data_IF_645380908690
#
_entry.id   IF_645380908690
#
_cell.length_a   1.000
_cell.length_b   1.000
_cell.length_c   1.000
_cell.angle_alpha   90.00
_cell.angle_beta   90.00
_cell.angle_gamma   90.00
#
_symmetry.space_group_name_H-M   'P 1'
#
loop_
_entity.id
_entity.type
_entity.pdbx_description
1 polymer ?
#
# COMPACT_ATOMS: atom_id res chain seq x y z
N UNK A 1 1.79 1.58 -33.49
CA UNK A 1 2.77 1.04 -32.41
C UNK A 1 3.18 1.49 -31.72
N UNK A 2 3.55 3.18 -31.89
CA UNK A 2 4.02 3.83 -30.96
C UNK A 2 3.78 4.79 -29.27
N UNK A 3 2.18 4.44 -29.45
CA UNK A 3 1.61 4.85 -28.51
C UNK A 3 1.46 3.59 -27.19
N UNK A 4 1.72 2.65 -27.76
CA UNK A 4 1.31 1.02 -26.50
C UNK A 4 3.42 1.63 -26.03
N UNK A 5 4.09 1.37 -26.86
CA UNK A 5 5.24 1.10 -26.38
C UNK A 5 5.35 3.08 -25.48
N UNK A 6 4.94 3.70 -26.29
CA UNK A 6 5.17 4.97 -25.20
C UNK A 6 4.08 4.75 -23.31
N UNK A 7 3.06 4.00 -23.56
CA UNK A 7 2.46 3.38 -22.25
C UNK A 7 3.13 2.56 -21.33
N UNK A 8 3.94 1.62 -22.29
CA UNK A 8 4.70 0.60 -21.46
C UNK A 8 5.97 1.02 -20.74
N UNK A 9 6.76 2.47 -21.05
CA UNK A 9 7.84 3.09 -20.56
C UNK A 9 6.92 3.61 -19.48
N UNK A 10 5.75 4.79 -20.07
CA UNK A 10 5.23 5.35 -18.03
C UNK A 10 5.15 4.46 -17.44
N UNK A 11 4.68 2.90 -17.53
CA UNK A 11 4.34 2.13 -16.86
C UNK A 11 5.30 1.90 -15.72
N UNK A 12 6.74 1.45 -16.50
CA UNK A 12 8.23 1.04 -15.87
C UNK A 12 8.60 2.16 -15.02
N UNK A 13 8.64 3.32 -15.59
CA UNK A 13 8.76 4.54 -15.03
C UNK A 13 8.60 4.75 -13.65
N UNK A 14 7.36 4.40 -13.54
CA UNK A 14 6.38 4.61 -12.32
C UNK A 14 6.51 2.49 -11.31
N UNK A 15 7.38 2.56 -11.61
CA UNK A 15 7.55 1.16 -11.02
C UNK A 15 8.88 0.86 -10.58
N UNK A 16 10.41 0.97 -11.72
CA UNK A 16 11.35 1.15 -11.36
C UNK A 16 11.61 1.72 -9.92
N UNK A 17 11.28 3.06 -9.23
CA UNK A 17 11.59 3.36 -7.74
C UNK A 17 10.87 3.20 -6.69
N UNK A 18 9.70 2.22 -7.02
CA UNK A 18 9.16 1.20 -6.04
C UNK A 18 10.40 0.17 -5.90
N UNK A 19 10.83 -0.61 -7.07
CA UNK A 19 11.47 -1.37 -7.11
C UNK A 19 13.25 -1.37 -6.08
N UNK A 20 13.69 0.34 -6.49
CA UNK A 20 14.68 0.81 -6.12
C UNK A 20 14.99 0.89 -4.65
N UNK A 21 13.36 1.64 -4.44
CA UNK A 21 12.88 1.21 -2.99
C UNK A 21 12.54 -0.23 -2.21
N UNK A 22 12.43 -1.21 -2.90
CA UNK A 22 11.97 -2.22 -2.32
C UNK A 22 13.48 -3.02 -2.32
N UNK A 23 14.87 -2.86 -3.26
CA UNK A 23 16.14 -3.02 -2.99
C UNK A 23 16.85 -2.56 -2.12
N UNK A 24 16.90 -1.03 -1.46
CA UNK A 24 17.35 -0.43 -0.54
C UNK A 24 16.91 -0.70 0.77
N UNK A 25 15.33 -0.19 0.92
CA UNK A 25 14.83 -0.91 2.12
C UNK A 25 14.04 -2.01 2.47
N UNK A 26 13.45 -3.06 1.44
CA UNK A 26 13.27 -4.24 1.34
C UNK A 26 14.45 -5.29 1.82
N UNK A 27 14.05 -6.40 2.75
CA UNK A 27 15.58 -7.18 2.59
C UNK A 27 15.70 -8.05 1.93
N UNK A 28 15.73 -7.65 0.36
CA UNK A 28 16.37 -7.92 -0.77
C UNK A 28 17.61 -8.11 -0.08
N UNK A 29 18.66 -6.93 0.13
CA UNK A 29 19.82 -7.29 0.22
C UNK A 29 19.97 -7.99 1.55
N UNK A 30 19.46 -8.76 2.31
CA UNK A 30 19.64 -9.44 3.05
C UNK A 30 18.81 -10.71 3.22
N UNK A 31 19.09 -11.70 1.73
CA UNK A 31 18.35 -13.04 2.22
C UNK A 31 18.63 -14.26 3.17
N UNK A 32 17.94 -14.26 3.94
CA UNK A 32 18.34 -15.00 5.05
C UNK A 32 17.84 -16.64 4.43
N UNK A 33 17.14 -17.08 3.24
CA UNK A 33 17.30 -18.02 2.35
C UNK A 33 18.20 -18.58 1.71
N UNK A 34 18.28 -20.02 1.65
CA UNK A 34 19.13 -20.70 1.49
C UNK A 34 19.58 -20.69 -0.32
N UNK A 35 19.91 -20.63 -0.46
CA UNK A 35 20.71 -20.48 -2.53
C UNK A 35 19.25 -19.64 -3.28
N UNK A 36 20.04 -19.84 -4.42
CA UNK A 36 18.88 -19.19 -5.55
C UNK A 36 17.44 -19.64 -5.24
N UNK A 37 17.13 -20.40 -4.77
CA UNK A 37 15.66 -20.34 -4.21
C UNK A 37 15.19 -19.42 -3.59
N UNK A 38 15.81 -19.65 -2.56
CA UNK A 38 15.56 -18.59 -1.22
C UNK A 38 15.12 -17.44 -1.73
N UNK A 39 16.24 -16.51 -2.30
CA UNK A 39 17.01 -15.30 -3.13
C UNK A 39 15.54 -14.98 -3.98
N UNK A 40 14.81 -15.86 -4.66
CA UNK A 40 13.63 -15.73 -5.39
C UNK A 40 12.60 -15.66 -4.83
N UNK A 41 12.74 -16.63 -3.71
CA UNK A 41 11.39 -15.99 -2.47
C UNK A 41 11.14 -14.97 -1.70
N UNK A 42 12.28 -14.43 -1.58
CA UNK A 42 12.60 -13.24 -0.64
C UNK A 42 12.30 -12.16 -1.58
N UNK A 43 12.47 -12.04 -3.03
CA UNK A 43 12.09 -10.78 -3.86
C UNK A 43 10.93 -11.37 -3.62
N UNK A 44 9.86 -12.19 -4.23
CA UNK A 44 8.57 -12.58 -4.24
C UNK A 44 7.81 -11.20 -3.06
N UNK A 45 8.20 -12.23 -1.76
CA UNK A 45 7.98 -12.17 -0.75
C UNK A 45 7.94 -10.55 -0.08
N UNK A 46 8.57 -10.19 -0.70
CA UNK A 46 8.95 -8.79 -0.21
C UNK A 46 7.94 -7.54 -1.03
N UNK A 47 8.33 -8.18 -2.25
CA UNK A 47 6.88 -7.42 -2.99
C UNK A 47 5.10 -7.60 -2.44
N UNK A 48 5.62 -8.66 -2.27
CA UNK A 48 3.97 -9.25 -1.66
C UNK A 48 3.50 -8.60 -0.21
N UNK A 49 4.21 -8.51 0.32
CA UNK A 49 4.97 -7.32 2.01
C UNK A 49 4.54 -6.03 1.48
N UNK A 50 5.10 -5.42 0.45
CA UNK A 50 4.52 -4.21 -0.15
C UNK A 50 3.61 -4.08 -0.21
N UNK A 51 2.92 -4.57 -0.94
CA UNK A 51 1.32 -4.80 -1.39
C UNK A 51 0.18 -4.47 -0.34
N UNK A 52 0.93 -5.67 0.87
CA UNK A 52 -0.21 -5.88 1.48
C UNK A 52 0.12 -4.48 2.67
N UNK A 53 1.08 -3.54 2.73
CA UNK A 53 1.43 -2.57 3.64
C UNK A 53 0.64 -1.12 2.89
N UNK A 54 0.53 -1.29 1.90
CA UNK A 54 -0.59 -0.41 1.26
C UNK A 54 -2.41 -0.70 0.89
N UNK A 55 -2.28 -1.79 1.36
CA UNK A 55 -4.10 -2.66 1.35
C UNK A 55 -4.13 -2.39 2.60
N UNK A 56 -3.45 -2.43 4.09
CA UNK A 56 -3.65 -2.15 5.46
C UNK A 56 -3.44 -0.72 5.40
N UNK A 57 -2.67 0.22 4.84
CA UNK A 57 -2.85 2.07 4.92
C UNK A 57 -4.31 2.14 4.50
N UNK A 58 -4.75 1.71 3.33
CA UNK A 58 -5.77 2.32 2.63
C UNK A 58 -7.23 1.99 3.70
N UNK A 59 -7.19 -0.02 4.39
CA UNK A 59 -7.88 -0.12 5.29
C UNK A 59 -8.01 0.87 6.92
N UNK A 60 -7.07 1.13 6.88
CA UNK A 60 -6.78 2.57 8.21
C UNK A 60 -7.29 3.38 8.11
N UNK A 61 -7.20 3.97 6.63
CA UNK A 61 -7.76 5.11 6.50
C UNK A 61 -9.10 5.03 6.43
N UNK A 62 -10.11 4.00 5.38
CA UNK A 62 -11.19 3.91 5.65
C UNK A 62 -11.81 3.98 6.52
N UNK A 63 -11.18 2.75 7.82
CA UNK A 63 -11.64 2.81 9.00
C UNK A 63 -11.97 4.31 9.91
N UNK A 64 -10.73 5.27 9.88
CA UNK A 64 -11.11 6.20 10.37
C UNK A 64 -11.58 7.12 9.90
N UNK A 65 -12.31 7.35 8.69
CA UNK A 65 -13.65 7.97 8.33
C UNK A 65 -14.88 7.43 8.86
N UNK A 66 -14.68 6.28 8.56
CA UNK A 66 -15.63 5.45 8.96
C UNK A 66 -15.99 6.21 10.57
N UNK A 67 -14.88 5.89 11.57
CA UNK A 67 -15.27 5.91 12.39
C UNK A 67 -15.87 7.45 12.86
N UNK A 68 -14.92 8.29 12.20
CA UNK A 68 -15.08 10.09 12.35
C UNK A 68 -16.81 10.02 11.95
N UNK A 69 -17.65 9.78 11.21
CA UNK A 69 -18.45 9.43 10.11
C UNK A 69 -19.42 9.12 11.61
N UNK A 70 -19.36 7.95 11.91
CA UNK A 70 -19.85 7.58 13.23
C UNK A 70 -20.19 8.38 14.32
N UNK A 71 -19.24 9.17 15.30
CA UNK A 71 -18.93 10.39 16.01
C UNK A 71 -19.79 11.35 15.76
N UNK A 72 -19.48 11.58 14.28
CA UNK A 72 -19.98 12.92 14.15
C UNK A 72 -22.12 12.64 14.04
N UNK A 73 -22.14 11.34 13.71
CA UNK A 73 -23.72 10.96 13.40
C UNK A 73 -24.20 11.34 15.18
N UNK A 74 -23.69 11.00 15.73
CA UNK A 74 -23.63 10.88 17.46
C UNK A 74 -23.85 12.54 17.99
N UNK A 75 -23.11 13.13 17.84
CA UNK A 75 -22.58 14.49 17.77
C UNK A 75 -23.55 15.44 17.61
N UNK A 76 -24.03 15.15 16.51
CA UNK A 76 -25.57 15.91 15.67
C UNK A 76 -26.45 15.73 16.20
N UNK A 77 -27.00 14.02 16.63
CA UNK A 77 -28.09 13.46 17.08
C UNK A 77 -27.90 14.24 18.12
N UNK A 78 -27.31 14.56 18.99
CA UNK A 78 -27.30 14.37 20.60
C UNK A 78 -27.93 16.34 20.94
N UNK A 79 -27.39 17.21 19.73
CA UNK A 79 -27.02 18.56 19.75
C UNK A 79 -28.61 18.80 19.35
N UNK A 80 -29.49 18.26 18.36
CA UNK A 80 -30.54 18.01 17.75
C UNK A 80 -31.48 17.59 19.15
N UNK A 81 -31.08 16.34 20.31
CA UNK A 81 -31.96 16.63 21.36
C UNK A 81 -31.95 17.08 22.51
N UNK A 82 -30.71 18.10 22.53
CA UNK A 82 -30.71 19.31 23.61
C UNK A 82 -31.38 20.53 23.48
N UNK A 83 -31.75 20.86 21.87
CA UNK A 83 -32.41 21.90 21.44
C UNK A 83 -33.88 22.06 21.22
N UNK A 84 -34.58 20.55 21.75
CA UNK A 84 -35.65 20.42 21.57
C UNK A 84 -35.91 21.00 23.40
#
# INVERSE_FOLDING_TARGET
>A
MFGVIKRELRRRSAIEPVIGHLKAEGHLGRCYLKGRAGDAANAILSAVGYNFRRILAWLRALLRLFLIAILRGFIVRSALYSAC
#
